data_IF_921908252207
#
_entry.id   IF_921908252207
#
_cell.length_a   1.000
_cell.length_b   1.000
_cell.length_c   1.000
_cell.angle_alpha   90.00
_cell.angle_beta   90.00
_cell.angle_gamma   90.00
#
_symmetry.space_group_name_H-M   'P 1'
#
loop_
_entity.id
_entity.type
_entity.pdbx_description
1 polymer ?
#
# COMPACT_ATOMS: atom_id res chain seq x y z
N UNK A 1 19.78 32.53 -19.57
CA UNK A 1 18.80 31.33 -19.63
C UNK A 1 18.98 31.18 -17.40
N UNK A 2 17.81 31.45 -17.17
CA UNK A 2 18.03 31.04 -15.24
C UNK A 2 17.31 30.02 -15.01
N UNK A 3 18.39 29.06 -14.89
CA UNK A 3 18.16 27.89 -13.93
C UNK A 3 18.15 28.22 -12.83
N UNK A 4 16.85 27.73 -12.42
CA UNK A 4 16.13 27.60 -10.96
C UNK A 4 16.95 26.42 -10.63
N UNK A 5 17.75 26.19 -9.53
CA UNK A 5 18.21 24.92 -9.15
C UNK A 5 16.97 24.64 -7.99
N UNK A 6 16.31 23.17 -8.80
CA UNK A 6 15.27 22.89 -7.53
C UNK A 6 16.15 21.72 -6.43
N UNK A 7 16.11 22.27 -5.23
CA UNK A 7 16.34 22.20 -4.13
C UNK A 7 16.47 20.62 -3.78
N UNK A 8 17.38 19.64 -3.63
CA UNK A 8 17.23 18.49 -3.63
C UNK A 8 16.82 17.69 -2.33
N UNK A 9 16.07 18.80 -1.57
CA UNK A 9 16.16 18.51 -0.34
C UNK A 9 14.53 18.13 -0.24
N UNK A 10 13.77 19.02 -1.51
CA UNK A 10 12.28 19.04 -1.60
C UNK A 10 11.77 17.13 -2.20
N UNK A 11 12.50 16.40 -2.59
CA UNK A 11 12.59 15.40 -2.53
C UNK A 11 12.02 14.05 -2.31
N UNK A 12 12.19 14.34 -1.09
CA UNK A 12 11.70 13.02 0.32
C UNK A 12 10.80 13.71 0.97
N UNK A 13 8.95 13.37 0.32
CA UNK A 13 8.16 13.22 1.34
C UNK A 13 8.21 12.77 2.30
N UNK A 14 7.64 13.30 3.25
CA UNK A 14 7.88 12.47 5.16
C UNK A 14 7.04 11.71 5.16
N UNK A 15 7.30 10.39 4.37
CA UNK A 15 6.69 9.58 3.55
C UNK A 15 7.24 8.46 5.05
N UNK A 16 8.10 8.18 5.32
CA UNK A 16 8.33 6.70 6.55
C UNK A 16 7.49 6.79 7.66
N UNK A 17 7.00 7.91 7.91
CA UNK A 17 5.88 7.49 9.40
C UNK A 17 4.84 6.86 8.25
N UNK A 18 3.91 7.41 7.72
CA UNK A 18 2.54 7.16 6.62
C UNK A 18 3.51 5.28 6.13
N UNK A 19 4.57 4.94 5.56
CA UNK A 19 5.13 3.61 5.26
C UNK A 19 4.72 2.35 6.25
N UNK A 20 5.19 3.00 7.62
CA UNK A 20 5.61 2.47 8.76
C UNK A 20 4.00 1.45 8.79
N UNK A 21 2.68 2.41 8.25
CA UNK A 21 1.87 1.30 8.75
C UNK A 21 0.99 0.81 7.53
N UNK A 22 1.90 0.83 6.40
CA UNK A 22 1.38 -0.19 5.14
C UNK A 22 2.60 -1.38 5.41
N UNK A 23 1.97 -2.70 4.96
CA UNK A 23 2.62 -4.42 5.28
C UNK A 23 2.13 -4.80 4.38
N UNK A 24 3.44 -5.56 4.55
CA UNK A 24 2.88 -6.82 3.12
C UNK A 24 2.39 -8.26 3.97
N UNK A 25 1.25 -8.34 3.84
CA UNK A 25 0.79 -9.40 4.77
C UNK A 25 0.45 -10.64 3.89
N UNK A 26 0.75 -12.36 3.94
CA UNK A 26 0.36 -13.71 3.17
C UNK A 26 -1.41 -13.73 3.75
N UNK A 27 -2.06 -13.56 2.87
CA UNK A 27 -3.58 -13.96 3.92
C UNK A 27 -3.91 -15.33 3.05
N UNK A 28 -4.40 -15.96 3.11
CA UNK A 28 -4.85 -16.94 2.42
C UNK A 28 -3.91 -17.69 0.99
N UNK A 29 -2.70 -17.74 1.68
CA UNK A 29 -1.69 -17.63 0.69
C UNK A 29 -1.32 -16.53 -0.54
N UNK A 30 -1.41 -16.21 -0.22
CA UNK A 30 -1.63 -14.77 -1.43
C UNK A 30 -1.32 -13.28 -0.46
N UNK A 31 -0.21 -12.64 -1.01
CA UNK A 31 0.49 -11.38 -0.95
C UNK A 31 -0.39 -10.51 -1.08
N UNK A 32 -0.96 -9.37 -0.12
CA UNK A 32 -1.33 -8.79 0.03
C UNK A 32 -0.54 -7.58 0.49
N UNK A 33 -0.87 -6.30 0.00
CA UNK A 33 -0.55 -5.36 0.26
C UNK A 33 -1.55 -4.14 1.07
N UNK A 34 -1.10 -4.05 2.56
CA UNK A 34 -2.68 -3.54 3.15
C UNK A 34 -1.96 -2.58 4.28
N UNK A 35 -2.88 -1.61 4.68
CA UNK A 35 -2.52 -0.52 5.91
C UNK A 35 -3.32 -0.31 7.23
N UNK A 36 -2.52 -0.49 7.57
CA UNK A 36 -3.08 -0.91 9.47
C UNK A 36 -3.75 0.68 9.43
N UNK A 37 -5.28 0.55 9.88
CA UNK A 37 -5.92 1.56 9.90
C UNK A 37 -6.18 2.10 11.47
N UNK A 38 -6.36 2.94 12.72
CA UNK A 38 -6.24 3.64 13.46
C UNK A 38 -7.32 2.41 14.30
N UNK A 39 -8.14 1.79 13.93
CA UNK A 39 -8.57 0.54 14.48
C UNK A 39 -8.40 -0.45 14.59
N UNK A 40 -6.94 -0.72 14.11
CA UNK A 40 -6.46 -1.94 14.32
C UNK A 40 -6.89 -2.96 12.83
N UNK A 41 -7.77 -2.55 12.52
CA UNK A 41 -7.97 -3.19 11.06
C UNK A 41 -6.93 -2.82 9.98
N UNK A 42 -7.18 -3.91 9.07
CA UNK A 42 -6.28 -4.27 7.94
C UNK A 42 -6.87 -3.57 6.83
N UNK A 43 -6.76 -2.45 5.77
CA UNK A 43 -7.14 -1.95 4.63
C UNK A 43 -6.26 -3.06 3.74
N UNK A 44 -7.01 -3.32 2.34
CA UNK A 44 -6.37 -3.62 1.03
C UNK A 44 -5.82 -2.24 0.27
N UNK A 45 -4.64 -2.36 -0.27
CA UNK A 45 -4.43 -1.12 -1.00
C UNK A 45 -4.15 -2.11 -2.49
N UNK A 46 -3.08 -3.25 -2.27
CA UNK A 46 -2.95 -3.80 -3.81
C UNK A 46 -2.85 -5.23 -3.35
N UNK A 47 -3.09 -6.10 -4.47
CA UNK A 47 -3.11 -7.31 -4.44
C UNK A 47 -1.70 -7.74 -5.10
N UNK A 48 -1.11 -8.59 -4.35
CA UNK A 48 0.43 -8.98 -5.05
C UNK A 48 0.36 -10.46 -5.50
N UNK A 49 -0.58 -10.87 -5.28
CA UNK A 49 -0.65 -12.16 -6.14
C UNK A 49 -0.08 -12.15 -7.89
N UNK A 50 0.04 -13.61 -8.49
CA UNK A 50 -0.08 -13.69 -9.67
C UNK A 50 -0.55 -14.67 -9.99
N UNK A 51 -2.04 -15.03 -9.38
CA UNK A 51 -3.20 -15.49 -9.93
C UNK A 51 -3.74 -14.15 -10.32
N UNK A 52 -4.51 -14.45 -12.27
CA UNK A 52 -5.56 -13.29 -12.61
C UNK A 52 -6.95 -14.31 -11.85
N UNK A 53 -7.24 -14.83 -11.43
CA UNK A 53 -8.65 -15.17 -10.26
C UNK A 53 -8.26 -14.42 -8.93
N UNK A 54 -7.48 -14.55 -8.33
CA UNK A 54 -7.46 -13.38 -7.26
C UNK A 54 -7.77 -12.08 -7.36
N UNK A 55 -6.98 -11.29 -8.59
CA UNK A 55 -8.22 -10.46 -9.35
C UNK A 55 -9.93 -9.90 -9.43
N UNK A 56 -9.74 -10.97 -9.67
CA UNK A 56 -11.28 -11.25 -10.03
C UNK A 56 -12.12 -11.11 -8.68
N UNK A 57 -11.65 -11.65 -7.45
CA UNK A 57 -11.82 -11.97 -6.52
C UNK A 57 -12.60 -10.72 -5.54
N UNK A 58 -13.71 -10.26 -5.06
CA UNK A 58 -13.63 -8.86 -4.67
C UNK A 58 -13.60 -8.85 -3.18
N UNK A 59 -13.19 -9.70 -2.38
CA UNK A 59 -12.68 -10.22 -1.50
C UNK A 59 -11.03 -9.12 -1.62
N UNK A 60 -10.37 -9.58 -2.04
CA UNK A 60 -9.21 -8.76 -2.41
C UNK A 60 -8.72 -7.69 -3.30
N UNK A 61 -10.13 -6.78 -3.27
CA UNK A 61 -9.94 -5.49 -4.23
C UNK A 61 -9.35 -4.42 -3.09
N UNK A 62 -8.91 -3.48 -4.11
CA UNK A 62 -8.41 -2.74 -2.78
C UNK A 62 -9.59 -1.84 -2.48
N UNK A 63 -9.66 -1.31 -1.58
CA UNK A 63 -10.25 -0.84 -0.16
C UNK A 63 -11.37 -1.95 0.56
N UNK A 64 -10.95 -3.53 0.68
CA UNK A 64 -11.60 -4.18 1.17
C UNK A 64 -10.68 -4.47 2.76
N UNK A 65 -11.31 -4.01 3.43
CA UNK A 65 -11.42 -4.43 4.90
C UNK A 65 -10.63 -5.55 5.89
N UNK A 66 -9.89 -6.03 5.68
CA UNK A 66 -9.43 -7.60 6.77
C UNK A 66 -9.49 -7.08 8.33
N UNK A 67 -10.19 -8.60 8.83
CA UNK A 67 -10.47 -8.03 9.73
C UNK A 67 -9.94 -9.69 10.43
#
# INVERSE_FOLDING_TARGET
MLYTPLSTTDIVPSADADFQKRQCVMHNGKQLYVEEMEDGQLQVLQLLSTDPNDFMNSDYLPGTILR
#
